data_IF_893789394849
#
_entry.id   IF_893789394849
#
_cell.length_a   1.000
_cell.length_b   1.000
_cell.length_c   1.000
_cell.angle_alpha   90.00
_cell.angle_beta   90.00
_cell.angle_gamma   90.00
#
_symmetry.space_group_name_H-M   'P 1'
#
loop_
_entity.id
_entity.type
_entity.pdbx_description
1 polymer ?
#
# COMPACT_ATOMS: atom_id res chain seq x y z
N UNK A 1 -0.47 -10.25 -2.16
CA UNK A 1 -1.58 -9.65 -2.62
C UNK A 1 -2.70 -9.45 -3.93
N UNK A 2 -2.02 -9.73 -5.21
CA UNK A 2 -2.97 -10.02 -6.54
C UNK A 2 -3.79 -11.11 -6.48
N UNK A 3 -2.81 -12.32 -5.96
CA UNK A 3 -4.20 -13.59 -5.93
C UNK A 3 -5.08 -13.54 -4.78
N UNK A 4 -5.08 -13.01 -3.64
CA UNK A 4 -5.57 -12.85 -2.71
C UNK A 4 -6.64 -11.85 -3.21
N UNK A 5 -6.79 -10.77 -3.82
CA UNK A 5 -7.45 -10.06 -4.38
C UNK A 5 -8.18 -10.46 -5.63
N UNK A 6 -7.60 -11.36 -6.68
CA UNK A 6 -8.43 -12.24 -7.70
C UNK A 6 -9.00 -13.06 -6.98
N UNK A 7 -8.86 -14.19 -6.12
CA UNK A 7 -9.35 -14.91 -5.52
C UNK A 7 -10.54 -14.82 -4.60
N UNK A 8 -10.43 -13.73 -3.69
CA UNK A 8 -11.60 -13.16 -2.55
C UNK A 8 -12.31 -12.06 -3.49
N UNK A 9 -12.28 -11.78 -4.77
CA UNK A 9 -13.55 -10.75 -5.44
C UNK A 9 -13.00 -9.17 -5.06
N UNK A 10 -12.15 -8.89 -4.11
CA UNK A 10 -12.07 -7.95 -3.46
C UNK A 10 -12.08 -6.57 -3.95
N UNK A 11 -12.95 -5.68 -3.68
CA UNK A 11 -13.97 -4.41 -4.33
C UNK A 11 -13.09 -3.38 -3.56
N UNK A 12 -12.22 -3.39 -2.43
CA UNK A 12 -11.71 -2.35 -1.75
C UNK A 12 -10.36 -2.95 -0.42
N UNK A 13 -9.36 -2.21 -0.28
CA UNK A 13 -8.10 -2.78 0.74
C UNK A 13 -8.24 -1.57 1.60
N UNK A 14 -8.34 -2.10 2.82
CA UNK A 14 -7.68 -1.29 3.69
C UNK A 14 -6.47 -1.23 3.95
N UNK A 15 -5.04 0.15 4.07
CA UNK A 15 -4.26 -0.03 4.12
C UNK A 15 -4.31 0.65 5.65
N UNK A 16 -2.78 -0.26 6.43
CA UNK A 16 -2.68 -0.22 7.70
C UNK A 16 -1.03 0.34 7.90
N UNK A 17 -1.29 0.62 9.01
CA UNK A 17 0.13 0.69 9.54
C UNK A 17 0.95 1.68 9.35
N UNK A 18 1.09 2.75 8.30
CA UNK A 18 1.64 3.45 7.81
C UNK A 18 2.82 4.33 8.34
N UNK A 19 2.55 4.75 9.65
CA UNK A 19 3.20 4.86 10.90
C UNK A 19 5.07 3.93 11.18
N UNK A 20 4.29 2.71 10.62
CA UNK A 20 5.54 2.05 10.72
C UNK A 20 6.83 2.27 9.63
N UNK A 21 6.51 2.83 8.34
CA UNK A 21 6.84 2.62 7.25
C UNK A 21 8.01 4.34 7.29
N UNK A 22 7.77 5.09 8.33
CA UNK A 22 7.98 6.60 8.59
C UNK A 22 9.07 7.21 8.24
N UNK A 23 10.40 6.15 8.91
CA UNK A 23 11.47 6.18 9.02
C UNK A 23 12.05 5.21 7.74
N UNK A 24 11.63 4.43 6.86
CA UNK A 24 12.30 4.05 5.65
C UNK A 24 12.58 5.29 4.81
N UNK A 25 13.56 5.66 4.17
CA UNK A 25 13.80 6.51 2.71
C UNK A 25 13.53 5.87 1.44
N UNK A 26 13.18 4.56 1.10
CA UNK A 26 12.67 3.65 0.33
C UNK A 26 11.72 2.64 0.73
N UNK A 27 11.02 2.39 0.09
CA UNK A 27 9.71 1.06 0.12
C UNK A 27 10.39 0.56 -0.95
N UNK A 28 10.76 -1.09 -0.66
CA UNK A 28 10.53 -2.05 -1.75
C UNK A 28 9.04 -2.93 -1.83
N UNK A 29 8.41 -2.75 -2.94
CA UNK A 29 7.46 -3.54 -3.03
C UNK A 29 7.63 -4.78 -4.31
N UNK A 30 7.23 -5.91 -3.70
CA UNK A 30 7.56 -7.20 -4.49
C UNK A 30 6.17 -6.69 -5.59
N UNK A 31 6.55 -6.85 -6.83
CA UNK A 31 5.69 -6.80 -8.18
C UNK A 31 5.66 -7.82 -9.19
N UNK A 32 7.06 -8.72 -8.79
CA UNK A 32 6.14 -9.72 -9.55
C UNK A 32 7.35 -11.03 -8.87
N UNK A 33 7.79 -12.16 -9.43
CA UNK A 33 8.36 -12.99 -8.97
C UNK A 33 8.78 -13.17 -10.88
N UNK A 34 10.16 -13.98 -10.94
CA UNK A 34 11.21 -13.97 -11.77
C UNK A 34 9.96 -15.22 -12.39
N UNK A 35 10.42 -15.67 -14.22
CA UNK A 35 9.74 -16.64 -14.57
C UNK A 35 8.79 -16.52 -14.98
N UNK A 36 7.94 -15.13 -14.63
CA UNK A 36 6.32 -15.16 -14.25
C UNK A 36 5.94 -16.10 -13.19
N UNK A 37 5.97 -16.84 -12.30
CA UNK A 37 5.81 -17.47 -11.51
C UNK A 37 4.76 -16.94 -10.60
N UNK A 38 3.69 -17.81 -10.56
CA UNK A 38 2.40 -16.89 -9.70
C UNK A 38 2.34 -17.85 -8.53
N UNK A 39 1.45 -16.87 -7.41
CA UNK A 39 1.40 -17.92 -6.00
C UNK A 39 0.50 -18.63 -6.56
N UNK A 40 0.13 -19.83 -5.56
CA UNK A 40 -0.19 -21.30 -5.94
C UNK A 40 0.12 -22.14 -7.49
N UNK A 41 1.18 -21.58 -8.00
CA UNK A 41 1.36 -22.99 -9.02
C UNK A 41 2.19 -23.89 -8.12
N UNK A 42 2.71 -24.83 -8.58
CA UNK A 42 3.80 -25.68 -8.41
C UNK A 42 5.08 -25.01 -9.01
N UNK A 43 6.49 -25.19 -7.56
CA UNK A 43 7.91 -24.92 -7.84
C UNK A 43 7.49 -23.14 -7.08
N UNK A 44 6.39 -22.78 -6.48
CA UNK A 44 6.34 -21.01 -5.90
C UNK A 44 7.34 -20.99 -4.94
N UNK A 45 7.73 -22.31 -4.68
CA UNK A 45 8.47 -22.41 -3.25
C UNK A 45 9.95 -21.73 -3.38
N UNK A 46 10.12 -21.74 -5.02
CA UNK A 46 11.70 -21.31 -5.54
C UNK A 46 11.46 -20.34 -5.45
N UNK A 47 10.35 -19.27 -5.86
CA UNK A 47 9.86 -18.14 -6.70
C UNK A 47 10.72 -16.99 -6.17
N UNK A 48 11.60 -16.80 -6.84
CA UNK A 48 12.63 -15.10 -6.61
C UNK A 48 11.96 -13.75 -7.27
N UNK A 49 11.16 -13.12 -5.87
CA UNK A 49 10.46 -11.99 -6.21
C UNK A 49 11.29 -11.05 -6.44
N UNK A 50 10.75 -9.65 -7.24
CA UNK A 50 11.46 -8.97 -8.21
C UNK A 50 10.76 -7.66 -7.11
N UNK A 51 11.35 -6.50 -6.71
CA UNK A 51 11.21 -5.86 -5.85
C UNK A 51 11.12 -4.67 -7.16
N UNK A 52 10.55 -3.38 -6.64
CA UNK A 52 10.61 -2.08 -6.78
C UNK A 52 10.25 -0.94 -5.96
N UNK A 53 11.44 0.10 -6.29
CA UNK A 53 11.71 0.82 -5.32
C UNK A 53 10.51 1.95 -5.52
N UNK A 54 9.59 2.34 -4.43
CA UNK A 54 9.17 3.93 -4.00
C UNK A 54 9.88 4.78 -3.18
N UNK A 55 10.03 5.57 -3.31
CA UNK A 55 10.31 6.71 -2.55
C UNK A 55 9.69 6.58 -1.56
N UNK A 56 10.46 6.59 -0.06
CA UNK A 56 9.85 6.50 1.21
C UNK A 56 9.68 7.72 1.95
N UNK A 57 9.52 8.22 3.43
CA UNK A 57 9.48 9.46 4.35
C UNK A 57 11.15 9.77 4.83
N UNK A 58 11.39 8.82 4.97
CA UNK A 58 12.89 8.92 5.79
C UNK A 58 12.98 9.16 7.13
N UNK A 59 12.03 10.35 7.69
CA UNK A 59 12.49 10.93 8.76
C UNK A 59 11.04 10.13 9.44
N UNK A 60 11.47 9.57 11.42
CA UNK A 60 10.44 8.73 11.93
C UNK A 60 9.32 9.87 12.50
N UNK A 61 9.50 11.24 12.28
CA UNK A 61 8.79 12.61 12.63
C UNK A 61 7.93 13.08 11.72
N UNK A 62 7.77 11.63 10.37
CA UNK A 62 6.40 11.46 9.26
C UNK A 62 5.30 10.86 10.14
N UNK A 63 5.36 10.13 11.20
CA UNK A 63 4.80 9.36 11.49
C UNK A 63 3.72 10.10 12.29
N UNK A 64 4.17 11.16 13.02
CA UNK A 64 3.07 11.89 13.21
C UNK A 64 2.21 13.17 12.32
N UNK A 65 3.22 13.50 11.36
CA UNK A 65 2.30 14.38 10.23
C UNK A 65 1.08 13.39 9.27
N UNK A 66 1.68 12.07 9.40
CA UNK A 66 0.56 10.97 8.93
C UNK A 66 -0.66 10.62 9.80
N UNK A 67 -0.09 10.60 11.07
CA UNK A 67 -1.55 10.22 12.27
C UNK A 67 -2.80 11.24 12.19
N UNK A 68 -2.01 13.04 11.82
CA UNK A 68 -2.83 14.42 11.95
C UNK A 68 -3.85 14.34 10.63
N UNK A 69 -3.64 13.59 9.58
CA UNK A 69 -4.49 13.89 8.58
C UNK A 69 -5.83 13.30 8.48
N UNK A 70 -7.06 14.00 7.63
CA UNK A 70 -8.55 13.47 8.11
C UNK A 70 -8.72 13.36 6.77
N UNK A 71 -7.83 13.62 6.16
CA UNK A 71 -8.65 13.76 4.70
C UNK A 71 -7.02 13.19 3.83
N UNK A 72 -7.86 12.44 2.16
CA UNK A 72 -6.48 11.72 1.43
C UNK A 72 -5.53 12.63 1.15
N UNK A 73 -6.00 14.10 0.72
CA UNK A 73 -5.42 15.32 0.27
C UNK A 73 -4.46 15.57 1.61
N UNK A 74 -4.46 15.31 2.55
CA UNK A 74 -3.86 16.11 3.89
C UNK A 74 -2.54 14.82 3.80
N UNK A 75 -2.67 13.89 3.09
CA UNK A 75 -1.47 12.81 3.32
C UNK A 75 -0.15 13.56 2.51
N UNK A 76 0.97 12.93 3.13
CA UNK A 76 2.27 13.95 2.52
C UNK A 76 2.57 13.14 1.00
N UNK A 77 2.75 13.78 -0.17
CA UNK A 77 3.25 13.71 -1.22
C UNK A 77 3.67 11.96 -1.56
N UNK A 78 4.80 11.48 -0.94
CA UNK A 78 5.45 10.19 -1.08
C UNK A 78 4.46 9.04 -0.23
N UNK A 79 3.66 9.54 0.93
CA UNK A 79 2.87 8.53 1.60
C UNK A 79 1.43 8.43 0.37
N UNK A 80 1.12 9.47 0.03
CA UNK A 80 -0.19 9.19 -1.49
C UNK A 80 0.63 8.27 -2.06
N UNK A 81 1.93 8.53 -2.83
CA UNK A 81 2.50 7.87 -3.95
C UNK A 81 2.51 6.02 -3.41
N UNK A 82 3.15 6.11 -2.53
CA UNK A 82 2.95 4.57 -1.99
C UNK A 82 1.65 3.78 -1.99
N UNK A 83 0.45 4.83 -1.72
CA UNK A 83 -0.69 4.56 -2.02
C UNK A 83 -1.69 4.09 -3.14
N UNK A 84 -0.94 5.18 -3.89
CA UNK A 84 -1.03 4.82 -5.83
C UNK A 84 -0.45 3.47 -6.36
N UNK A 85 0.78 3.41 -5.89
CA UNK A 85 1.26 1.73 -6.44
C UNK A 85 0.81 0.60 -5.56
N UNK A 86 0.33 0.89 -4.71
CA UNK A 86 -0.18 -0.18 -4.28
C UNK A 86 -1.50 -0.91 -5.07
N UNK A 87 -2.43 0.58 -5.32
CA UNK A 87 -3.67 0.20 -5.99
C UNK A 87 -3.23 0.10 -7.62
N UNK A 88 -2.08 0.38 -8.52
CA UNK A 88 -1.60 0.10 -9.78
C UNK A 88 -1.24 -1.56 -9.52
N UNK A 89 -0.60 -2.08 -8.57
CA UNK A 89 0.09 -3.46 -8.38
C UNK A 89 -1.00 -4.14 -8.32
N UNK A 90 -1.69 -4.03 -7.34
CA UNK A 90 -3.31 -4.74 -7.20
C UNK A 90 -4.45 -5.12 -8.00
N UNK A 91 -4.71 -3.89 -9.04
CA UNK A 91 -6.02 -3.00 -9.16
C UNK A 91 -6.76 -3.11 -8.14
N UNK A 92 -7.37 -2.95 -7.09
CA UNK A 92 -8.18 -2.65 -6.27
C UNK A 92 -8.06 -0.99 -5.62
N UNK A 93 -9.14 -0.85 -5.58
CA UNK A 93 -8.72 0.84 -5.20
C UNK A 93 -9.14 0.48 -3.33
N UNK A 94 -8.73 1.55 -2.69
CA UNK A 94 -8.10 1.81 -1.37
C UNK A 94 -9.58 2.23 -1.00
N UNK A 95 -10.38 1.26 0.21
CA UNK A 95 -11.85 2.08 0.96
C UNK A 95 -11.39 3.20 2.06
N UNK A 96 -10.12 2.46 3.21
CA UNK A 96 -9.73 2.63 4.39
C UNK A 96 -8.51 2.82 4.53
N UNK A 97 -7.45 4.23 4.95
CA UNK A 97 -6.44 4.16 5.15
C UNK A 97 -6.40 4.28 7.13
N UNK A 98 -5.38 3.31 7.58
CA UNK A 98 -5.36 3.56 9.11
C UNK A 98 -3.83 4.20 9.26
N UNK A 99 -3.97 5.60 9.69
CA UNK A 99 -2.91 6.58 9.62
C UNK A 99 -2.32 6.51 11.44
N UNK A 100 -2.77 5.56 11.93
CA UNK A 100 -2.02 5.61 13.24
C UNK A 100 -2.40 4.57 13.99
N UNK A 101 -1.95 4.35 15.72
CA UNK A 101 -2.47 2.81 16.61
C UNK A 101 -3.91 3.40 17.10
N UNK A 102 -4.51 4.37 17.08
CA UNK A 102 -5.47 4.92 17.62
C UNK A 102 -6.76 4.37 16.52
N UNK A 103 -8.24 4.27 17.30
CA UNK A 103 -9.00 3.85 16.67
C UNK A 103 -9.63 4.54 15.64
N UNK A 104 -9.46 6.54 15.99
CA UNK A 104 -9.61 7.33 15.41
C UNK A 104 -8.52 7.88 14.00
N UNK A 105 -7.64 7.09 14.33
CA UNK A 105 -6.77 7.54 13.72
C UNK A 105 -6.88 6.90 12.03
N UNK A 106 -8.03 6.83 11.92
CA UNK A 106 -8.91 6.18 10.10
C UNK A 106 -9.27 6.93 8.95
N UNK A 107 -8.71 6.77 8.03
CA UNK A 107 -9.50 7.84 6.77
C UNK A 107 -10.46 6.93 6.38
N UNK A 108 -11.41 7.24 6.33
CA UNK A 108 -12.60 6.51 5.15
C UNK A 108 -13.05 7.40 4.23
N UNK A 109 -13.09 6.69 2.86
CA UNK A 109 -13.04 6.98 1.90
C UNK A 109 -14.77 7.25 1.33
N UNK A 110 -15.27 8.49 1.26
CA UNK A 110 -16.86 7.86 0.72
C UNK A 110 -16.95 7.46 -0.52
N UNK A 111 -15.72 7.56 -1.64
CA UNK A 111 -15.69 6.78 -2.61
C UNK A 111 -14.44 6.27 -3.20
N UNK A 112 -14.16 4.99 -3.37
CA UNK A 112 -13.09 3.87 -3.50
C UNK A 112 -12.02 4.94 -3.97
N UNK A 113 -11.31 4.91 -3.43
CA UNK A 113 -9.89 5.59 -4.00
C UNK A 113 -9.15 4.90 -4.92
N UNK A 114 -9.12 5.38 -6.38
CA UNK A 114 -8.16 4.92 -7.88
C UNK A 114 -7.29 5.62 -8.11
N UNK A 115 -6.28 5.42 -8.92
CA UNK A 115 -5.70 5.87 -9.76
C UNK A 115 -5.84 6.63 -10.69
N UNK A 116 -6.28 7.80 -11.06
CA UNK A 116 -6.31 8.89 -11.96
C UNK A 116 -6.15 8.05 -13.74
N UNK A 117 -6.76 8.13 -14.22
CA UNK A 117 -6.82 7.41 -15.46
C UNK A 117 -6.36 8.04 -16.91
#
# INVERSE_FOLDING_TARGET
LRLAARRNGMTGLVVTKLDVLAGLPAIEICTRYQDDLDPGRDGFEEAIPVFEPVAGWGDPSWAERVSRARTLEELPGPVRAYLDRIIEVTGVPITMIGIGAGREQTIRLSDAFRVAS
#
